data_IF_305442733918
#
_entry.id   IF_305442733918
#
_cell.length_a   1.000
_cell.length_b   1.000
_cell.length_c   1.000
_cell.angle_alpha   90.00
_cell.angle_beta   90.00
_cell.angle_gamma   90.00
#
_symmetry.space_group_name_H-M   'P 1'
#
loop_
_entity.id
_entity.type
_entity.pdbx_description
1 polymer ?
#
# COMPACT_ATOMS: atom_id res chain seq x y z
N UNK A 1 -50.36 18.78 44.72
CA UNK A 1 -49.34 19.15 44.99
C UNK A 1 -48.52 17.45 44.57
N UNK A 2 -47.46 17.84 43.51
CA UNK A 2 -46.68 17.06 43.25
C UNK A 2 -45.49 16.19 43.37
N UNK A 3 -44.86 15.02 43.24
CA UNK A 3 -43.87 14.79 41.73
C UNK A 3 -44.34 13.41 41.97
N UNK A 4 -44.41 12.92 40.39
CA UNK A 4 -43.51 12.59 39.10
C UNK A 4 -42.03 12.21 39.42
N UNK A 5 -41.75 10.84 39.86
CA UNK A 5 -40.30 10.17 39.43
C UNK A 5 -40.33 10.26 37.74
N UNK A 6 -39.37 10.82 37.14
CA UNK A 6 -38.75 10.98 36.05
C UNK A 6 -38.41 9.87 35.23
N UNK A 7 -38.87 9.35 33.77
CA UNK A 7 -37.93 9.11 32.91
C UNK A 7 -36.87 9.54 32.82
N UNK A 8 -36.29 8.46 33.33
CA UNK A 8 -34.24 8.87 32.70
C UNK A 8 -34.14 8.53 31.73
N UNK A 9 -34.17 9.50 30.58
CA UNK A 9 -34.09 9.35 29.36
C UNK A 9 -32.22 9.73 28.80
N UNK A 10 -32.12 8.61 27.94
CA UNK A 10 -31.26 8.18 26.96
C UNK A 10 -30.06 9.63 27.35
N UNK A 11 -28.99 9.55 28.22
CA UNK A 11 -27.91 10.56 27.90
C UNK A 11 -26.91 9.85 26.69
N UNK A 12 -26.87 11.08 25.63
CA UNK A 12 -25.98 10.65 24.70
C UNK A 12 -24.47 10.73 25.34
N UNK A 13 -24.19 9.15 24.93
CA UNK A 13 -22.80 9.49 25.50
C UNK A 13 -21.27 9.86 25.40
N UNK A 14 -20.50 10.71 26.02
CA UNK A 14 -19.75 12.15 25.88
C UNK A 14 -18.66 11.18 24.37
N UNK A 15 -19.20 11.30 23.71
CA UNK A 15 -18.50 11.41 21.80
C UNK A 15 -18.56 11.89 21.13
N UNK A 16 -19.77 12.60 21.44
CA UNK A 16 -20.62 13.23 20.09
C UNK A 16 -20.81 15.06 20.16
N UNK A 17 -19.68 15.54 20.24
CA UNK A 17 -19.22 16.53 20.72
C UNK A 17 -18.28 17.52 19.63
N UNK A 18 -17.68 17.06 17.64
CA UNK A 18 -17.14 17.83 17.01
C UNK A 18 -17.78 17.16 15.45
N UNK A 19 -17.69 18.31 14.64
CA UNK A 19 -18.34 18.31 13.44
C UNK A 19 -18.57 16.93 12.25
N UNK A 20 -19.23 16.76 11.18
CA UNK A 20 -19.71 15.88 10.01
C UNK A 20 -18.18 15.85 9.50
N UNK A 21 -17.22 14.92 10.27
CA UNK A 21 -16.79 13.95 9.10
C UNK A 21 -16.57 12.76 10.17
N UNK A 22 -17.89 11.87 10.25
CA UNK A 22 -17.44 10.74 11.22
C UNK A 22 -16.85 9.67 10.27
N UNK A 23 -15.10 9.20 10.16
CA UNK A 23 -14.06 8.15 10.68
C UNK A 23 -14.67 7.36 11.01
N UNK A 24 -15.68 6.58 11.46
CA UNK A 24 -15.85 5.41 12.46
C UNK A 24 -15.14 4.36 12.36
N UNK A 25 -14.75 3.96 13.03
CA UNK A 25 -14.85 2.16 12.89
C UNK A 25 -15.59 1.14 12.68
N UNK A 26 -15.93 0.37 12.13
CA UNK A 26 -17.71 -0.37 12.30
C UNK A 26 -17.79 -0.76 13.53
N UNK A 27 -19.21 -0.83 13.66
CA UNK A 27 -19.65 -0.69 15.13
C UNK A 27 -20.35 -2.23 15.33
N UNK A 28 -21.20 -2.81 14.30
CA UNK A 28 -21.79 -3.92 14.43
C UNK A 28 -20.76 -5.00 13.41
N UNK A 29 -20.54 -6.82 13.55
CA UNK A 29 -20.23 -7.51 13.16
C UNK A 29 -21.12 -7.81 11.38
N UNK A 30 -21.90 -7.60 11.55
CA UNK A 30 -22.53 -7.23 10.10
C UNK A 30 -22.55 -6.38 9.12
N UNK A 31 -21.44 -5.40 9.66
CA UNK A 31 -20.80 -3.99 8.74
C UNK A 31 -19.70 -4.90 7.82
N UNK A 32 -18.94 -5.68 8.64
CA UNK A 32 -18.14 -6.50 8.17
C UNK A 32 -18.59 -7.63 6.82
N UNK A 33 -19.64 -8.04 6.53
CA UNK A 33 -20.50 -9.03 5.89
C UNK A 33 -19.96 -8.82 4.38
N UNK A 34 -19.59 -7.53 3.57
CA UNK A 34 -20.23 -7.22 2.56
C UNK A 34 -18.55 -6.62 2.28
N UNK A 35 -17.46 -6.73 1.75
CA UNK A 35 -16.05 -6.58 1.28
C UNK A 35 -16.38 -5.48 0.69
N UNK A 36 -16.93 -5.42 -0.25
CA UNK A 36 -17.22 -3.91 -1.20
C UNK A 36 -17.56 -2.49 -0.60
N UNK A 37 -18.47 -2.86 0.38
CA UNK A 37 -19.10 -1.78 1.09
C UNK A 37 -18.33 -1.58 1.94
N UNK A 38 -17.92 -2.22 2.77
CA UNK A 38 -16.89 -2.19 3.84
C UNK A 38 -15.69 -1.16 3.67
N UNK A 39 -15.14 -1.43 2.32
CA UNK A 39 -14.26 -0.86 1.85
C UNK A 39 -14.83 0.39 1.33
N UNK A 40 -15.76 0.75 0.48
CA UNK A 40 -15.95 1.95 0.12
C UNK A 40 -16.53 3.01 1.33
N UNK A 41 -17.05 2.64 2.58
CA UNK A 41 -17.64 3.02 3.70
C UNK A 41 -16.35 3.56 4.75
N UNK A 42 -15.79 2.80 4.88
CA UNK A 42 -14.90 2.71 6.25
C UNK A 42 -13.30 3.43 5.64
N UNK A 43 -12.61 2.90 4.49
CA UNK A 43 -11.87 2.56 4.23
C UNK A 43 -11.03 3.53 3.15
N UNK A 44 -11.81 3.38 2.23
CA UNK A 44 -11.42 4.67 1.11
C UNK A 44 -11.42 6.36 1.41
N UNK A 45 -10.42 6.81 1.39
CA UNK A 45 -10.26 8.53 1.51
C UNK A 45 -11.06 8.91 0.14
N UNK A 46 -12.22 9.35 0.51
CA UNK A 46 -12.81 10.30 -0.57
C UNK A 46 -12.55 11.44 -0.62
N UNK A 47 -11.99 12.36 0.11
CA UNK A 47 -11.12 13.40 0.25
C UNK A 47 -10.41 13.29 -1.43
N UNK A 48 -9.61 12.40 -1.54
CA UNK A 48 -9.03 11.95 -2.55
C UNK A 48 -10.22 12.17 -4.18
N UNK A 49 -9.60 13.18 -5.32
CA UNK A 49 -10.59 12.81 -6.33
C UNK A 49 -9.93 11.64 -7.18
N UNK A 50 -11.30 11.23 -7.82
CA UNK A 50 -11.20 10.61 -9.01
C UNK A 50 -9.63 11.17 -9.99
N UNK A 51 -8.83 10.38 -10.69
CA UNK A 51 -7.04 10.70 -11.16
C UNK A 51 -7.07 10.12 -12.29
N UNK A 52 -7.72 9.24 -13.18
CA UNK A 52 -7.33 7.85 -14.18
C UNK A 52 -7.96 8.17 -14.60
N UNK A 53 -8.34 7.18 -16.30
CA UNK A 53 -9.27 6.90 -16.94
C UNK A 53 -9.35 5.40 -17.80
N UNK A 54 -10.26 5.18 -18.85
CA UNK A 54 -9.57 3.83 -18.97
C UNK A 54 -8.35 3.86 -19.96
N UNK A 55 -7.89 5.09 -20.52
CA UNK A 55 -6.37 5.06 -21.48
C UNK A 55 -5.37 5.09 -20.53
N UNK A 56 -5.47 5.31 -19.13
CA UNK A 56 -3.91 5.53 -18.17
C UNK A 56 -3.50 4.67 -18.40
N UNK A 57 -2.10 4.86 -18.05
CA UNK A 57 -0.88 3.86 -18.25
C UNK A 57 -0.25 3.60 -16.77
N UNK A 58 -0.46 3.08 -16.13
CA UNK A 58 -0.49 2.10 -15.14
C UNK A 58 1.60 1.98 -15.36
N UNK A 59 2.34 1.87 -14.23
CA UNK A 59 3.60 1.66 -13.83
C UNK A 59 3.26 0.78 -12.63
N UNK A 60 3.49 -0.48 -12.27
CA UNK A 60 3.58 -1.08 -10.96
C UNK A 60 4.76 -1.48 -10.53
N UNK A 61 5.42 -1.74 -9.10
CA UNK A 61 6.24 -1.91 -9.06
C UNK A 61 6.10 -2.60 -7.19
N UNK A 62 6.92 -3.77 -6.83
CA UNK A 62 6.94 -4.25 -5.89
C UNK A 62 6.85 -5.82 -5.73
N UNK A 63 6.43 -6.17 -4.54
CA UNK A 63 5.88 -7.98 -4.34
C UNK A 63 5.23 -8.62 -5.32
N UNK A 64 4.83 -9.53 -4.99
CA UNK A 64 3.54 -10.52 -5.76
C UNK A 64 2.41 -9.73 -5.68
N UNK A 65 2.24 -9.12 -4.45
CA UNK A 65 1.07 -8.53 -4.21
C UNK A 65 0.72 -7.52 -5.59
N UNK A 66 1.98 -6.83 -6.06
CA UNK A 66 2.01 -5.81 -7.15
C UNK A 66 1.72 -6.35 -8.53
N UNK A 67 2.31 -7.53 -8.92
CA UNK A 67 2.28 -8.41 -9.98
C UNK A 67 0.96 -9.17 -10.29
N UNK A 68 0.23 -9.12 -8.71
CA UNK A 68 -1.63 -9.69 -9.00
C UNK A 68 -2.30 -8.17 -8.91
N UNK A 69 -1.86 -6.91 -8.61
CA UNK A 69 -2.56 -6.08 -8.68
C UNK A 69 -2.65 -5.31 -10.16
N UNK A 70 -1.31 -6.15 -10.97
CA UNK A 70 -1.00 -5.36 -12.53
C UNK A 70 -2.18 -6.20 -13.35
N UNK A 71 -1.61 -7.71 -12.90
CA UNK A 71 -2.47 -9.32 -13.66
C UNK A 71 -4.26 -8.45 -13.43
N UNK A 72 -4.45 -8.24 -12.81
CA UNK A 72 -6.15 -7.49 -12.61
C UNK A 72 -6.28 -6.24 -12.85
N UNK A 73 -5.37 -5.77 -12.94
CA UNK A 73 -5.96 -4.31 -13.77
C UNK A 73 -5.66 -4.54 -15.39
N UNK A 74 -4.86 -5.46 -16.09
CA UNK A 74 -4.69 -5.43 -17.65
C UNK A 74 -6.38 -7.05 -17.84
N UNK A 75 -6.76 -7.49 -16.62
CA UNK A 75 -7.91 -8.23 -17.09
C UNK A 75 -9.06 -7.16 -16.70
N UNK A 76 -9.36 -5.99 -16.85
CA UNK A 76 -9.75 -5.29 -16.24
C UNK A 76 -10.49 -4.07 -17.38
N UNK A 77 -9.36 -4.39 -18.51
CA UNK A 77 -9.00 -3.62 -19.39
C UNK A 77 -8.21 -2.30 -19.58
N UNK A 78 -7.21 -2.58 -18.31
CA UNK A 78 -6.12 -1.32 -18.16
C UNK A 78 -5.08 -1.08 -18.88
N UNK A 79 -4.29 -0.24 -19.49
CA UNK A 79 -3.00 -0.31 -19.52
C UNK A 79 -2.10 -0.87 -18.50
N UNK A 80 -1.53 -1.63 -18.33
CA UNK A 80 -0.67 -1.84 -16.70
C UNK A 80 0.61 -2.45 -17.20
N UNK A 81 2.06 -2.01 -16.64
CA UNK A 81 3.27 -2.35 -16.62
C UNK A 81 3.58 -2.93 -15.36
N UNK A 82 3.99 -3.89 -15.12
CA UNK A 82 4.71 -4.75 -14.09
C UNK A 82 5.92 -4.58 -14.06
N UNK A 83 7.10 -4.05 -13.60
CA UNK A 83 8.78 -3.98 -12.95
C UNK A 83 9.02 -5.53 -12.48
N UNK A 84 9.35 -6.76 -13.23
CA UNK A 84 9.66 -7.52 -12.90
C UNK A 84 11.09 -7.98 -12.78
N UNK A 85 11.85 -6.70 -12.80
CA UNK A 85 13.32 -7.08 -12.57
C UNK A 85 14.29 -7.60 -11.36
N UNK A 86 13.26 -7.67 -10.08
CA UNK A 86 14.07 -7.80 -8.65
C UNK A 86 13.06 -8.34 -7.87
N UNK A 87 12.76 -9.32 -7.13
CA UNK A 87 11.90 -10.09 -6.26
C UNK A 87 12.72 -8.76 -4.72
N UNK A 88 13.50 -8.45 -5.04
CA UNK A 88 13.96 -7.74 -4.03
C UNK A 88 14.00 -5.74 -3.77
N UNK A 89 13.04 -5.62 -4.95
CA UNK A 89 12.33 -4.32 -5.18
C UNK A 89 11.67 -4.05 -4.03
N UNK A 90 11.76 -4.89 -2.63
CA UNK A 90 10.76 -4.65 -1.97
C UNK A 90 10.41 -3.82 -0.42
N UNK A 91 11.83 -3.00 -0.41
CA UNK A 91 12.21 -2.37 0.50
C UNK A 91 11.92 -0.89 -0.05
N UNK A 92 12.09 0.40 0.95
CA UNK A 92 12.12 1.50 0.39
C UNK A 92 14.19 1.85 0.21
N UNK A 93 15.11 1.20 0.56
CA UNK A 93 15.91 1.37 -0.17
C UNK A 93 16.56 1.10 -1.13
N UNK A 94 15.96 -0.10 -1.48
CA UNK A 94 16.09 -1.19 -2.59
C UNK A 94 15.20 -0.20 -3.67
N UNK A 95 13.77 0.59 -3.49
CA UNK A 95 13.43 1.39 -4.69
C UNK A 95 13.97 2.58 -4.92
N UNK A 96 14.32 3.55 -3.76
CA UNK A 96 15.47 4.23 -4.14
C UNK A 96 16.82 4.34 -4.73
N UNK A 97 17.46 3.51 -4.68
CA UNK A 97 18.29 2.77 -5.58
C UNK A 97 18.56 2.69 -6.54
N UNK A 98 17.75 2.13 -6.91
CA UNK A 98 17.25 1.56 -8.34
C UNK A 98 16.41 3.06 -9.21
N UNK A 99 15.82 3.41 -9.14
CA UNK A 99 14.43 4.83 -9.07
C UNK A 99 15.89 5.96 -9.68
N UNK A 100 17.19 5.81 -8.76
CA UNK A 100 18.13 6.73 -8.99
C UNK A 100 18.69 6.77 -10.25
N UNK A 101 19.56 5.07 -10.37
CA UNK A 101 19.49 4.28 -11.90
C UNK A 101 18.66 4.90 -12.96
N UNK A 102 17.60 4.32 -13.05
CA UNK A 102 16.28 4.63 -13.71
C UNK A 102 16.57 6.30 -14.01
N UNK A 103 16.45 6.98 -13.44
CA UNK A 103 16.69 8.39 -13.45
C UNK A 103 18.12 8.74 -14.56
N UNK A 104 19.03 8.10 -14.25
CA UNK A 104 19.89 8.78 -14.99
C UNK A 104 20.29 7.86 -15.74
N UNK A 105 19.21 6.88 -16.73
CA UNK A 105 19.53 6.08 -17.62
C UNK A 105 18.19 6.54 -18.83
N UNK A 106 18.76 6.91 -19.86
CA UNK A 106 18.28 7.10 -20.87
C UNK A 106 17.31 6.64 -21.45
N UNK A 107 18.26 5.73 -21.82
CA UNK A 107 18.04 4.12 -23.45
C UNK A 107 18.03 2.73 -22.44
N UNK A 108 16.97 2.72 -21.36
CA UNK A 108 16.92 1.57 -20.78
C UNK A 108 14.99 1.64 -21.15
N UNK A 109 14.50 -0.23 -21.55
CA UNK A 109 13.21 0.28 -21.48
C UNK A 109 12.29 0.11 -20.17
N UNK A 110 12.50 -0.22 -19.32
CA UNK A 110 11.93 0.03 -18.31
C UNK A 110 11.81 2.20 -17.87
N UNK A 111 13.12 2.31 -18.22
CA UNK A 111 12.78 4.08 -17.99
C UNK A 111 11.97 4.33 -18.98
N UNK A 112 11.55 3.67 -20.02
CA UNK A 112 10.93 4.40 -20.92
C UNK A 112 8.97 4.06 -20.44
N UNK A 113 9.02 3.08 -20.01
CA UNK A 113 7.42 2.90 -19.30
C UNK A 113 7.25 3.50 -18.28
N UNK A 114 8.16 3.68 -17.59
CA UNK A 114 7.95 4.55 -16.32
C UNK A 114 7.88 5.97 -16.58
N UNK A 115 8.46 6.26 -17.56
CA UNK A 115 8.27 7.86 -18.54
C UNK A 115 6.64 8.03 -19.19
N UNK A 116 6.30 6.77 -19.75
CA UNK A 116 5.65 6.91 -20.24
C UNK A 116 4.04 7.01 -19.57
N UNK A 117 4.09 5.82 -18.06
CA UNK A 117 3.36 5.73 -17.11
C UNK A 117 2.84 7.13 -16.81
N UNK A 118 1.47 7.42 -16.32
CA UNK A 118 0.28 8.17 -15.86
C UNK A 118 0.15 8.01 -14.75
N UNK A 119 0.25 6.90 -14.24
CA UNK A 119 -0.15 6.60 -12.60
C UNK A 119 1.02 5.78 -12.18
N UNK A 120 1.76 5.72 -11.11
CA UNK A 120 2.88 5.07 -10.71
C UNK A 120 2.34 4.36 -8.60
N UNK A 121 2.26 2.89 -9.44
CA UNK A 121 1.54 2.20 -8.19
C UNK A 121 2.91 1.55 -7.14
N UNK A 122 3.68 2.19 -6.15
CA UNK A 122 4.53 2.04 -5.58
C UNK A 122 4.43 0.98 -4.66
N UNK A 123 4.16 -0.84 -4.23
CA UNK A 123 3.84 -1.18 -3.48
C UNK A 123 5.15 -1.75 -2.60
N UNK A 124 5.38 -1.55 -1.18
CA UNK A 124 6.43 -1.89 -0.30
C UNK A 124 6.12 -2.94 0.48
N UNK A 125 7.07 -3.54 0.97
CA UNK A 125 6.37 -4.77 1.41
C UNK A 125 7.75 -5.32 2.75
N UNK A 126 8.52 -5.18 2.65
CA UNK A 126 10.19 -5.81 3.45
C UNK A 126 10.95 -4.61 4.13
N UNK A 127 10.97 -4.36 5.28
CA UNK A 127 11.40 -3.56 6.07
C UNK A 127 12.73 -4.01 5.78
N UNK A 128 13.14 -5.54 6.10
CA UNK A 128 14.46 -5.77 6.74
C UNK A 128 15.46 -5.83 5.29
N UNK A 129 16.18 -5.39 5.15
CA UNK A 129 17.59 -5.17 4.46
C UNK A 129 18.72 -5.86 4.22
N UNK A 130 19.33 -5.97 3.47
CA UNK A 130 20.58 -6.78 4.02
C UNK A 130 22.13 -5.77 3.67
N UNK A 131 22.71 -6.17 4.53
CA UNK A 131 24.01 -5.68 4.60
C UNK A 131 25.39 -6.31 4.50
N UNK A 132 26.21 -5.86 3.89
CA UNK A 132 27.45 -6.62 4.11
C UNK A 132 28.15 -6.07 5.28
N UNK A 133 28.96 -7.16 5.83
CA UNK A 133 29.16 -6.93 7.18
C UNK A 133 30.43 -6.01 7.50
N UNK A 134 31.49 -6.11 6.61
CA UNK A 134 32.96 -5.91 6.33
C UNK A 134 32.25 -4.02 6.32
N UNK A 135 31.49 -4.19 5.50
CA UNK A 135 31.30 -2.25 4.94
C UNK A 135 30.17 -1.35 5.49
N UNK A 136 28.96 -2.67 5.80
CA UNK A 136 27.40 -1.59 6.16
C UNK A 136 27.08 -2.01 4.91
N UNK A 137 27.16 -1.64 3.85
CA UNK A 137 26.96 -1.38 2.47
C UNK A 137 25.76 -2.22 2.35
N UNK A 138 24.23 -1.29 1.57
CA UNK A 138 23.45 -1.97 1.07
C UNK A 138 23.87 -3.07 -0.08
N UNK A 139 23.23 -4.20 0.15
CA UNK A 139 23.13 -5.19 -1.29
C UNK A 139 21.51 -5.77 -1.27
N UNK A 140 20.97 -5.76 -2.40
CA UNK A 140 19.76 -6.29 -3.11
C UNK A 140 19.13 -7.43 -2.36
N UNK A 141 20.37 -8.50 -2.71
CA UNK A 141 20.64 -10.09 -2.27
C UNK A 141 21.79 -10.55 -2.00
N UNK A 142 22.24 -11.05 -0.72
CA UNK A 142 22.85 -11.51 -0.36
C UNK A 142 23.51 -12.97 -0.85
N UNK A 143 24.59 -13.68 -1.18
CA UNK A 143 24.98 -14.60 -1.92
C UNK A 143 24.83 -15.67 -0.61
N UNK A 144 23.72 -16.40 -0.71
CA UNK A 144 22.92 -17.37 -0.05
C UNK A 144 24.44 -18.01 0.77
N UNK A 145 25.07 -18.84 -0.21
CA UNK A 145 26.72 -19.25 -0.06
C UNK A 145 27.24 -19.24 0.87
N UNK A 146 27.71 -17.90 0.50
CA UNK A 146 28.39 -16.99 2.07
C UNK A 146 26.94 -15.92 2.88
N UNK A 147 26.32 -16.17 3.39
CA UNK A 147 25.20 -15.64 4.03
C UNK A 147 25.64 -14.76 5.17
N UNK A 148 26.77 -16.00 5.85
CA UNK A 148 27.34 -15.43 7.14
C UNK A 148 28.44 -14.02 7.04
N UNK A 149 28.43 -13.23 5.91
CA UNK A 149 29.43 -12.19 5.47
C UNK A 149 28.07 -10.94 5.25
N UNK A 150 26.88 -11.19 5.81
CA UNK A 150 25.96 -10.54 5.66
C UNK A 150 25.03 -10.21 6.94
N UNK A 151 24.27 -9.26 7.07
CA UNK A 151 23.30 -9.21 7.92
C UNK A 151 22.45 -8.10 7.53
N UNK A 152 21.03 -8.91 7.79
CA UNK A 152 19.61 -8.54 7.70
C UNK A 152 19.58 -8.04 8.81
N UNK A 153 19.18 -6.50 8.52
CA UNK A 153 18.22 -5.91 10.08
C UNK A 153 17.29 -4.80 9.00
N UNK A 154 16.16 -4.82 9.84
CA UNK A 154 14.92 -4.13 9.87
C UNK A 154 15.20 -2.27 9.77
N UNK A 155 14.89 -1.72 8.47
CA UNK A 155 14.93 -0.36 8.62
C UNK A 155 14.54 0.51 9.63
N UNK A 156 15.51 1.52 10.59
CA UNK A 156 14.87 2.26 11.26
C UNK A 156 13.84 3.09 10.53
N UNK A 157 12.98 3.51 11.04
CA UNK A 157 11.41 4.47 10.17
C UNK A 157 11.83 5.62 9.81
N UNK A 158 12.84 6.43 9.98
CA UNK A 158 13.92 7.60 9.96
C UNK A 158 14.38 7.13 8.18
N UNK A 159 14.95 5.93 8.59
CA UNK A 159 15.90 5.88 6.85
C UNK A 159 14.59 5.21 6.32
N UNK A 160 14.00 4.59 6.44
CA UNK A 160 12.39 4.27 5.66
C UNK A 160 12.18 5.61 4.95
N UNK A 161 11.74 6.53 5.82
CA UNK A 161 11.11 7.60 5.67
C UNK A 161 11.90 8.57 4.37
N UNK A 162 13.37 8.96 4.67
CA UNK A 162 14.59 9.25 3.78
C UNK A 162 14.26 8.69 2.36
N UNK A 163 14.50 7.19 2.77
CA UNK A 163 14.41 6.74 1.07
C UNK A 163 12.88 6.83 0.16
N UNK A 164 11.95 7.14 1.23
CA UNK A 164 10.85 7.03 0.85
C UNK A 164 10.95 8.36 -0.03
N UNK A 165 11.02 9.55 0.41
CA UNK A 165 11.08 11.04 0.39
C UNK A 165 12.06 11.10 -1.14
N UNK A 166 13.40 10.34 -1.27
CA UNK A 166 14.34 10.35 -2.19
C UNK A 166 13.94 9.31 -3.68
N UNK A 167 13.12 8.03 -3.34
CA UNK A 167 12.14 7.94 -4.35
C UNK A 167 11.19 8.99 -4.79
N UNK A 168 10.19 9.47 -3.80
CA UNK A 168 9.51 10.63 -4.97
C UNK A 168 10.23 11.65 -6.23
N UNK A 169 11.42 12.33 -5.26
CA UNK A 169 12.13 12.93 -5.80
C UNK A 169 12.36 12.20 -7.27
N UNK A 170 13.29 10.89 -6.88
CA UNK A 170 13.07 10.22 -8.19
C UNK A 170 11.95 9.86 -9.37
N UNK A 171 11.12 9.48 -8.81
CA UNK A 171 10.15 9.42 -9.79
C UNK A 171 9.64 10.69 -10.33
N UNK A 172 9.81 12.32 -9.67
CA UNK A 172 9.71 13.10 -10.07
C UNK A 172 10.25 14.14 -11.19
N UNK A 173 11.56 13.44 -10.87
CA UNK A 173 12.35 13.81 -12.24
C UNK A 173 12.69 13.19 -13.57
N UNK A 174 11.80 11.93 -13.41
CA UNK A 174 11.62 10.69 -14.62
C UNK A 174 10.57 11.21 -15.20
N UNK A 175 8.96 11.41 -14.54
CA UNK A 175 7.64 11.92 -14.81
C UNK A 175 6.84 13.10 -13.92
N UNK A 176 7.27 14.58 -14.23
CA UNK A 176 6.98 15.66 -13.15
C UNK A 176 5.34 15.16 -13.23
N UNK A 177 5.11 14.70 -13.70
CA UNK A 177 3.28 14.48 -14.13
C UNK A 177 2.96 13.41 -13.16
N UNK A 178 3.23 12.55 -13.05
CA UNK A 178 2.82 11.53 -12.91
C UNK A 178 2.43 11.12 -11.40
N UNK A 179 1.26 10.84 -11.22
CA UNK A 179 0.79 10.28 -10.08
C UNK A 179 1.23 9.30 -9.19
N UNK A 180 1.65 9.47 -7.90
CA UNK A 180 2.38 8.46 -7.24
C UNK A 180 0.89 7.64 -6.09
N UNK A 181 0.86 6.75 -6.29
CA UNK A 181 0.09 5.59 -4.94
C UNK A 181 1.37 4.91 -3.97
N UNK A 182 1.05 5.11 -3.41
CA UNK A 182 1.60 3.93 -2.41
C UNK A 182 0.56 3.28 -1.35
N UNK A 183 1.29 1.92 -1.81
CA UNK A 183 0.51 0.93 -1.11
C UNK A 183 1.46 0.11 -0.47
N UNK A 184 0.97 -0.46 0.97
CA UNK A 184 1.57 -1.25 1.81
C UNK A 184 1.48 -2.95 1.37
N UNK A 185 2.29 -3.65 1.04
CA UNK A 185 1.59 -5.12 1.14
C UNK A 185 1.70 -5.89 1.78
N UNK A 186 0.31 -6.45 2.02
CA UNK A 186 -0.33 -7.44 3.10
C UNK A 186 0.22 -8.65 3.10
N UNK A 187 1.36 -9.05 2.06
CA UNK A 187 2.08 -10.77 1.48
C UNK A 187 2.85 -10.50 3.15
N UNK A 188 2.66 -11.70 4.10
CA UNK A 188 3.47 -12.11 5.07
C UNK A 188 5.41 -11.55 4.45
N UNK A 189 6.13 -11.89 5.29
CA UNK A 189 7.25 -12.60 4.81
C UNK A 189 7.53 -13.57 5.58
N UNK A 190 8.27 -14.47 4.13
CA UNK A 190 8.70 -15.48 3.80
C UNK A 190 9.60 -16.32 4.72
N UNK A 191 10.48 -15.39 5.52
CA UNK A 191 11.42 -15.67 6.27
C UNK A 191 12.42 -14.62 6.85
N UNK A 192 12.78 -14.17 7.73
CA UNK A 192 14.01 -13.23 8.54
C UNK A 192 15.35 -14.33 9.35
N UNK A 193 16.27 -13.43 8.97
CA UNK A 193 17.63 -13.75 10.08
C UNK A 193 17.92 -12.83 11.14
N UNK A 194 16.99 -11.95 11.53
CA UNK A 194 17.32 -10.98 12.87
C UNK A 194 16.42 -11.30 13.91
N UNK A 195 15.21 -12.35 13.71
CA UNK A 195 13.82 -12.40 14.38
C UNK A 195 14.30 -14.21 14.51
N UNK A 196 13.92 -15.09 15.48
CA UNK A 196 13.36 -16.10 15.69
C UNK A 196 12.19 -16.56 14.59
N UNK A 197 11.23 -15.90 14.94
CA UNK A 197 10.05 -15.71 14.21
C UNK A 197 9.69 -14.86 13.02
N UNK A 198 9.01 -15.37 11.97
CA UNK A 198 8.70 -14.88 10.67
C UNK A 198 7.31 -13.83 10.90
N UNK A 199 6.66 -14.25 11.83
CA UNK A 199 5.53 -13.62 12.02
C UNK A 199 5.52 -12.53 12.90
N UNK A 200 6.95 -12.69 13.75
CA UNK A 200 7.63 -11.17 14.41
C UNK A 200 7.83 -10.52 13.74
N UNK A 201 9.09 -10.78 13.16
CA UNK A 201 9.55 -10.24 12.25
C UNK A 201 8.31 -9.44 11.08
N UNK A 202 7.64 -9.79 10.56
CA UNK A 202 6.85 -9.68 10.19
C UNK A 202 5.81 -8.04 10.79
N UNK A 203 5.17 -8.74 11.24
CA UNK A 203 4.30 -7.62 12.02
C UNK A 203 5.40 -6.18 12.54
N UNK A 204 6.78 -6.64 13.31
CA UNK A 204 7.51 -4.87 13.18
C UNK A 204 7.72 -4.37 11.47
N UNK A 205 8.36 -5.25 10.67
CA UNK A 205 8.72 -4.99 9.06
C UNK A 205 7.20 -4.05 8.76
N UNK A 206 6.12 -4.80 8.73
CA UNK A 206 4.94 -3.83 8.39
C UNK A 206 4.46 -2.48 9.54
N UNK A 207 4.56 -2.70 10.42
CA UNK A 207 4.21 -1.64 11.41
C UNK A 207 5.61 -0.26 11.07
N UNK A 208 6.74 -0.79 11.11
CA UNK A 208 8.10 0.18 10.65
C UNK A 208 7.69 0.87 9.08
N UNK A 209 7.47 0.29 8.49
CA UNK A 209 6.53 1.04 6.98
C UNK A 209 5.81 1.34 6.76
N UNK A 210 4.86 1.31 7.84
CA UNK A 210 3.55 1.77 7.65
C UNK A 210 3.89 3.33 8.44
N UNK A 211 4.60 3.43 9.71
CA UNK A 211 4.73 4.43 10.29
C UNK A 211 5.85 5.18 9.38
N UNK A 212 7.01 4.59 8.55
CA UNK A 212 7.82 5.39 7.17
C UNK A 212 6.65 5.67 6.25
N UNK A 213 5.86 5.22 5.80
CA UNK A 213 4.97 5.70 4.81
C UNK A 213 4.27 6.88 5.43
N UNK A 214 3.52 6.95 6.73
CA UNK A 214 2.93 8.54 7.15
C UNK A 214 3.83 9.44 7.28
N UNK A 215 5.21 9.78 7.72
CA UNK A 215 6.13 10.20 7.99
C UNK A 215 6.47 11.22 6.91
N UNK A 216 6.80 9.97 5.62
CA UNK A 216 6.88 10.69 4.66
C UNK A 216 6.32 11.69 3.59
N UNK A 217 5.47 11.10 3.74
CA UNK A 217 3.29 12.10 3.59
C UNK A 217 3.37 13.31 3.92
N UNK A 218 3.81 12.86 5.46
CA UNK A 218 3.29 14.41 6.30
C UNK A 218 4.76 14.99 5.79
N UNK A 219 5.93 14.88 5.35
CA UNK A 219 6.88 15.42 5.03
C UNK A 219 7.35 15.79 3.53
N UNK A 220 6.40 15.77 2.80
CA UNK A 220 6.25 15.75 1.35
C UNK A 220 6.09 17.48 1.46
N UNK A 221 7.19 17.88 0.70
CA UNK A 221 6.87 19.84 0.21
C UNK A 221 6.32 19.70 -1.02
N UNK A 222 5.98 18.97 -2.10
CA UNK A 222 5.46 18.81 -3.51
C UNK A 222 3.64 19.45 -3.88
N UNK A 223 3.57 20.04 -4.26
CA UNK A 223 2.15 20.62 -5.40
C UNK A 223 1.00 19.04 -5.42
N UNK A 224 1.89 18.23 -5.62
CA UNK A 224 0.94 16.98 -5.88
C UNK A 224 1.41 15.86 -5.02
N UNK A 225 1.26 15.84 -3.97
CA UNK A 225 1.54 14.76 -2.44
C UNK A 225 1.44 13.41 -3.28
N UNK A 226 1.99 12.48 -3.18
CA UNK A 226 1.74 10.90 -2.79
C UNK A 226 0.78 10.40 -2.26
N UNK A 227 -0.21 9.92 -2.96
CA UNK A 227 -1.19 9.33 -2.41
C UNK A 227 -1.34 7.81 -1.80
N UNK A 228 -1.88 7.13 -0.60
CA UNK A 228 -1.33 6.15 0.00
C UNK A 228 -2.80 5.63 -0.17
N UNK A 229 -3.07 4.37 -0.80
CA UNK A 229 -3.98 3.34 -0.85
C UNK A 229 -3.64 2.27 0.31
N UNK A 230 -4.66 2.30 0.92
CA UNK A 230 -4.68 1.08 2.41
C UNK A 230 -4.96 -0.10 1.91
N UNK A 231 -4.14 -1.28 1.19
CA UNK A 231 -4.12 -2.78 0.97
C UNK A 231 -3.95 -3.17 2.03
N UNK A 232 -2.89 -2.65 2.73
CA UNK A 232 -2.57 -3.34 4.17
C UNK A 232 -4.00 -3.71 5.03
N UNK A 233 -4.21 -2.80 5.27
CA UNK A 233 -5.03 -2.80 6.05
C UNK A 233 -6.66 -3.07 5.60
N UNK A 234 -6.84 -3.19 4.87
CA UNK A 234 -8.01 -4.27 4.05
C UNK A 234 -7.60 -5.71 3.87
N UNK A 235 -6.51 -6.30 3.99
CA UNK A 235 -6.45 -7.30 4.12
C UNK A 235 -6.37 -7.56 5.68
N UNK A 236 -5.19 -7.05 6.59
CA UNK A 236 -4.84 -7.46 7.54
C UNK A 236 -5.66 -7.17 8.76
N UNK A 237 -6.17 -5.88 8.48
CA UNK A 237 -7.23 -5.62 9.71
C UNK A 237 -8.56 -5.73 9.20
N UNK A 238 -8.96 -5.98 8.36
CA UNK A 238 -10.37 -6.33 7.96
C UNK A 238 -10.71 -7.59 7.59
N UNK A 239 -9.59 -8.35 6.99
CA UNK A 239 -9.58 -10.24 7.14
C UNK A 239 -9.30 -10.76 8.47
N UNK A 240 -8.98 -10.02 9.45
CA UNK A 240 -9.25 -10.47 10.74
C UNK A 240 -10.56 -10.95 11.35
N UNK A 241 -11.83 -9.83 11.05
CA UNK A 241 -13.13 -10.06 10.99
C UNK A 241 -13.75 -10.93 10.04
N UNK A 242 -13.38 -11.19 8.98
CA UNK A 242 -13.94 -11.69 7.87
C UNK A 242 -13.55 -13.59 7.54
N UNK A 243 -11.97 -13.96 8.07
CA UNK A 243 -11.38 -14.76 7.68
C UNK A 243 -11.01 -15.09 6.19
N UNK A 244 -10.32 -16.06 5.54
CA UNK A 244 -9.73 -16.36 3.70
C UNK A 244 -9.41 -15.24 3.68
N UNK A 245 -8.79 -14.44 4.42
CA UNK A 245 -7.48 -13.28 3.77
C UNK A 245 -6.41 -14.18 3.01
N UNK A 246 -5.51 -14.64 3.17
CA UNK A 246 -4.73 -15.76 2.42
C UNK A 246 -5.11 -17.39 2.22
N UNK A 247 -4.04 -17.77 1.46
CA UNK A 247 -3.84 -19.36 1.28
C UNK A 247 -5.72 -19.82 0.74
N UNK A 248 -5.93 -19.30 -0.15
CA UNK A 248 -7.02 -20.03 -1.36
C UNK A 248 -6.21 -20.97 -2.45
N UNK A 249 -5.38 -20.33 -2.59
CA UNK A 249 -4.29 -21.39 -3.64
C UNK A 249 -3.97 -22.07 -2.71
N UNK A 250 -4.06 -22.74 -1.60
CA UNK A 250 -3.14 -23.71 -0.36
C UNK A 250 -2.17 -22.94 0.13
N UNK A 251 -1.43 -21.85 -0.76
CA UNK A 251 -0.30 -21.25 -0.27
C UNK A 251 -0.62 -19.90 0.87
N UNK A 252 -0.24 -20.57 2.60
CA UNK A 252 -0.83 -19.84 3.53
C UNK A 252 -0.38 -18.42 3.43
N UNK A 253 0.73 -17.70 2.41
CA UNK A 253 1.16 -15.91 2.44
C UNK A 253 0.76 -15.64 1.19
N UNK A 254 -0.17 -16.21 0.54
CA UNK A 254 -1.03 -15.57 -0.86
C UNK A 254 -1.85 -15.03 -0.28
N UNK A 255 -2.31 -13.63 -0.63
CA UNK A 255 -3.83 -13.46 -0.41
C UNK A 255 -4.82 -13.67 -1.53
N UNK A 256 -5.57 -14.00 -0.95
CA UNK A 256 -7.17 -14.72 -1.37
C UNK A 256 -7.44 -13.57 -2.46
N UNK A 257 -7.69 -14.18 -4.00
CA UNK A 257 -7.77 -13.97 -4.89
C UNK A 257 -9.47 -12.84 -4.93
N UNK A 258 -9.99 -13.07 -4.02
CA UNK A 258 -11.29 -12.19 -3.93
C UNK A 258 -11.47 -11.14 -3.39
N UNK A 259 -9.94 -10.94 -2.21
CA UNK A 259 -9.43 -9.83 -1.41
C UNK A 259 -8.73 -8.83 -2.45
N UNK A 260 -7.99 -9.89 -3.07
CA UNK A 260 -6.86 -8.61 -4.10
C UNK A 260 -8.11 -7.96 -5.69
N UNK A 261 -9.12 -8.45 -5.81
CA UNK A 261 -10.56 -8.58 -6.96
C UNK A 261 -10.64 -7.37 -6.52
N UNK A 262 -11.56 -7.25 -4.73
CA UNK A 262 -12.17 -6.59 -4.41
C UNK A 262 -10.95 -4.98 -3.84
N UNK A 263 -9.93 -4.94 -3.28
CA UNK A 263 -9.03 -4.11 -3.53
C UNK A 263 -9.32 -3.48 -4.52
N UNK A 264 -8.52 -4.11 -5.80
CA UNK A 264 -8.21 -2.99 -7.48
C UNK A 264 -9.97 -2.74 -7.53
N UNK A 265 -11.00 -3.12 -7.66
CA UNK A 265 -12.25 -3.24 -8.01
C UNK A 265 -12.91 -1.65 -7.02
N UNK A 266 -12.07 -1.60 -5.87
CA UNK A 266 -12.56 -0.86 -4.92
C UNK A 266 -11.61 0.60 -5.03
N UNK A 267 -10.56 0.48 -5.93
CA UNK A 267 -9.37 1.72 -6.53
C UNK A 267 -10.00 1.97 -7.16
N UNK A 268 -10.51 1.33 -8.55
CA UNK A 268 -10.83 1.80 -9.86
C UNK A 268 -12.32 2.30 -9.65
N UNK A 269 -13.28 1.87 -8.70
CA UNK A 269 -14.63 2.76 -8.76
C UNK A 269 -14.13 3.97 -7.73
N UNK A 270 -13.52 4.06 -6.74
CA UNK A 270 -13.44 5.48 -6.21
C UNK A 270 -12.30 6.86 -6.81
N UNK A 271 -11.17 5.70 -7.63
CA UNK A 271 -10.45 6.96 -7.93
C UNK A 271 -10.34 7.00 -9.83
N UNK A 272 -11.26 6.07 -10.28
CA UNK A 272 -11.01 6.07 -11.76
C UNK A 272 -12.44 7.33 -12.31
N UNK A 273 -12.29 8.07 -12.90
CA UNK A 273 -13.12 8.98 -13.86
C UNK A 273 -14.22 8.75 -13.86
N UNK A 274 -14.52 7.55 -15.12
CA UNK A 274 -15.14 6.78 -15.78
C UNK A 274 -16.20 6.13 -14.96
N UNK A 275 -15.93 5.99 -13.64
CA UNK A 275 -16.46 5.02 -12.22
C UNK A 275 -17.53 5.84 -11.51
N UNK A 276 -16.80 7.12 -11.55
CA UNK A 276 -17.91 8.23 -10.91
C UNK A 276 -19.06 8.40 -11.66
N UNK A 277 -18.92 8.47 -12.62
CA UNK A 277 -20.30 8.75 -13.97
C UNK A 277 -21.59 7.53 -13.56
N UNK A 278 -20.91 5.99 -13.01
CA UNK A 278 -22.21 5.60 -13.03
C UNK A 278 -22.74 5.21 -11.75
N UNK A 279 -22.25 5.69 -10.56
CA UNK A 279 -22.73 5.97 -9.59
C UNK A 279 -24.36 7.15 -9.23
N UNK A 280 -23.86 8.30 -10.07
CA UNK A 280 -24.76 9.11 -10.22
C UNK A 280 -26.41 8.55 -11.40
N UNK A 281 -26.45 7.11 -11.68
CA UNK A 281 -27.57 6.97 -12.17
C UNK A 281 -28.17 5.39 -11.42
N UNK A 282 -27.80 5.75 -10.41
CA UNK A 282 -29.13 4.57 -9.48
C UNK A 282 -29.37 5.94 -8.60
N UNK A 283 -29.38 6.62 -8.07
CA UNK A 283 -30.49 7.23 -6.93
C UNK A 283 -32.07 7.78 -7.73
#
# INVERSE_FOLDING_TARGET
>A
MPSKGRIMTDQPGAYDIVPRVRTVYPRENGEFADLDRLIDEFIVDKAVPPFFGRGTRFFTQGSCFAENLNTTLQSLGYRSYYNQMIEALNSPVANAIYLSELASTRDHAVAGELRAAEVFILTIGVAPCWFLKATGQFVFEPNLRRIGDYVQRTLPVAEARDALLHTFKMVRQINPAMKIVLTLSPVPLGRTFEFHSAIVADALSKASLRAAIHEALQAYEGDDPPFYFPSFEIVRWVGAHRGEAFGDDGLPRHVSKHYVEAIIRAFIRNYGIDAAGASAKMG
#
